data_IF_750689524454
#
_entry.id   IF_750689524454
#
_cell.length_a   1.000
_cell.length_b   1.000
_cell.length_c   1.000
_cell.angle_alpha   90.00
_cell.angle_beta   90.00
_cell.angle_gamma   90.00
#
_symmetry.space_group_name_H-M   'P 1'
#
loop_
_entity.id
_entity.type
_entity.pdbx_description
1 polymer ?
#
# COMPACT_ATOMS: atom_id res chain seq x y z
N UNK A 1 -3.53 15.96 -9.85
CA UNK A 1 -4.45 14.59 -10.31
C UNK A 1 -3.79 13.52 -10.11
N UNK A 2 -4.75 12.32 -9.26
CA UNK A 2 -3.79 10.90 -9.05
C UNK A 2 -3.70 10.19 -10.17
N UNK A 3 -2.27 9.81 -10.19
CA UNK A 3 -1.40 9.64 -11.64
C UNK A 3 -1.64 8.16 -11.10
N UNK A 4 -1.50 7.34 -10.03
CA UNK A 4 -1.43 6.25 -9.34
C UNK A 4 -3.13 5.57 -9.27
N UNK A 5 -3.60 4.47 -9.50
CA UNK A 5 -4.40 3.98 -9.28
C UNK A 5 -4.47 2.69 -8.69
N UNK A 6 -5.07 2.18 -7.83
CA UNK A 6 -5.13 0.87 -6.85
C UNK A 6 -6.36 -0.38 -7.66
N UNK A 7 -6.38 -1.75 -8.35
CA UNK A 7 -7.38 -2.28 -8.55
C UNK A 7 -7.16 -3.12 -7.68
N UNK A 8 -8.62 -3.76 -7.10
CA UNK A 8 -8.39 -4.98 -6.14
C UNK A 8 -8.43 -6.23 -6.93
N UNK A 9 -7.45 -7.04 -6.12
CA UNK A 9 -7.07 -8.87 -6.67
C UNK A 9 -7.86 -9.46 -5.84
N UNK A 10 -8.18 -10.84 -6.20
CA UNK A 10 -8.77 -11.31 -5.51
C UNK A 10 -7.90 -11.99 -4.42
N UNK A 11 -9.24 -12.12 -3.29
CA UNK A 11 -8.41 -12.68 -1.80
C UNK A 11 -8.46 -14.05 -2.01
N UNK A 12 -7.19 -14.55 -1.25
CA UNK A 12 -6.74 -15.60 -1.11
C UNK A 12 -7.33 -16.28 0.17
N UNK A 13 -7.43 -17.68 -0.30
CA UNK A 13 -8.27 -18.35 0.82
C UNK A 13 -7.92 -18.65 1.96
N UNK A 14 -8.92 -18.17 3.16
CA UNK A 14 -8.23 -17.97 4.72
C UNK A 14 -7.30 -16.83 5.13
N UNK A 15 -6.77 -15.96 4.19
CA UNK A 15 -5.93 -14.60 4.04
C UNK A 15 -6.83 -13.51 4.11
N UNK A 16 -6.51 -12.83 5.39
CA UNK A 16 -7.60 -11.37 5.61
C UNK A 16 -6.37 -10.01 4.52
N UNK A 17 -5.51 -10.16 4.11
CA UNK A 17 -4.82 -9.28 3.21
C UNK A 17 -5.79 -9.04 1.93
N UNK A 18 -5.42 -7.70 1.71
CA UNK A 18 -6.63 -7.41 0.69
C UNK A 18 -5.36 -6.93 -0.28
N UNK A 19 -5.36 -7.25 -1.42
CA UNK A 19 -4.31 -6.92 -2.42
C UNK A 19 -4.93 -6.08 -3.58
N UNK A 20 -4.01 -4.93 -3.99
CA UNK A 20 -4.31 -4.22 -4.91
C UNK A 20 -3.06 -4.67 -6.25
N UNK A 21 -3.32 -4.14 -6.55
CA UNK A 21 -2.29 -3.49 -8.29
C UNK A 21 -2.35 -2.51 -8.22
N UNK A 22 -0.72 -1.94 -8.95
CA UNK A 22 -0.86 -0.53 -8.82
C UNK A 22 -0.54 -0.32 -10.12
N UNK A 23 -1.27 0.90 -10.59
CA UNK A 23 -1.76 1.37 -12.17
C UNK A 23 -0.99 2.45 -12.10
N UNK A 24 -0.22 3.24 -13.60
CA UNK A 24 -0.46 4.44 -13.85
C UNK A 24 -0.89 4.79 -15.15
N UNK A 25 -1.64 6.07 -14.93
CA UNK A 25 -1.62 6.71 -16.27
C UNK A 25 -3.08 5.50 -16.73
N UNK A 26 -4.04 5.91 -15.92
CA UNK A 26 -5.68 5.85 -16.85
C UNK A 26 -5.87 4.25 -17.26
N UNK A 27 -5.09 3.45 -17.86
CA UNK A 27 -5.00 2.53 -18.51
C UNK A 27 -3.83 1.15 -18.92
N UNK A 28 -4.00 0.84 -17.72
CA UNK A 28 -3.15 -0.25 -17.76
C UNK A 28 -1.43 -0.45 -17.29
N UNK A 29 -0.69 0.43 -17.13
CA UNK A 29 0.86 -0.21 -16.89
C UNK A 29 0.59 -0.25 -15.57
N UNK A 30 0.99 -1.77 -14.82
CA UNK A 30 0.89 -2.85 -13.90
C UNK A 30 2.67 -2.06 -13.55
N UNK A 31 2.86 -1.10 -12.49
CA UNK A 31 3.91 -0.73 -12.16
C UNK A 31 3.92 -0.68 -10.53
N UNK A 32 3.56 -1.89 -10.03
CA UNK A 32 3.61 -2.75 -8.40
C UNK A 32 2.45 -3.10 -7.90
N UNK A 33 2.61 -3.29 -6.86
CA UNK A 33 1.58 -4.11 -6.16
C UNK A 33 1.71 -3.39 -4.40
N UNK A 34 0.15 -3.37 -3.96
CA UNK A 34 -0.12 -2.81 -2.54
C UNK A 34 -0.72 -4.16 -1.98
N UNK A 35 -0.39 -3.99 -1.02
CA UNK A 35 -0.96 -5.20 0.57
C UNK A 35 -0.99 -4.34 1.82
N UNK A 36 -2.58 -4.64 2.14
CA UNK A 36 -2.73 -4.49 2.81
C UNK A 36 -3.16 -5.36 4.32
N UNK A 37 -2.58 -5.62 5.40
CA UNK A 37 -3.25 -6.58 6.00
C UNK A 37 -3.73 -6.03 7.61
N UNK A 38 -4.99 -6.92 8.14
CA UNK A 38 -5.34 -6.67 8.87
C UNK A 38 -6.94 -5.99 8.77
N UNK A 39 -8.17 -6.47 9.18
CA UNK A 39 -9.48 -6.64 9.06
C UNK A 39 -9.19 -5.84 10.70
N UNK A 40 -8.29 -5.53 11.03
CA UNK A 40 -8.14 -5.45 12.60
C UNK A 40 -8.44 -4.88 13.98
N UNK A 41 -9.45 -5.57 14.98
CA UNK A 41 -9.94 -4.73 15.90
C UNK A 41 -9.35 -3.38 16.40
N UNK A 42 -10.10 -1.90 17.25
CA UNK A 42 -9.38 -1.66 17.84
C UNK A 42 -8.01 -1.89 19.11
N UNK A 43 -7.06 -1.32 18.57
CA UNK A 43 -5.60 -2.06 19.59
C UNK A 43 -4.77 -2.60 18.30
N UNK A 44 -5.26 -3.47 17.30
CA UNK A 44 -4.11 -3.85 16.68
C UNK A 44 -3.43 -3.30 15.34
N UNK A 45 -2.70 -3.43 14.68
CA UNK A 45 -1.78 -3.06 13.96
C UNK A 45 -2.18 -3.66 12.28
N UNK A 46 -2.72 -2.32 11.56
CA UNK A 46 -2.58 -2.66 10.24
C UNK A 46 -0.95 -1.98 9.47
N UNK A 47 -0.57 -3.00 8.48
CA UNK A 47 0.23 -2.99 7.77
C UNK A 47 0.26 -2.69 6.33
N UNK A 48 1.03 -1.83 5.94
CA UNK A 48 0.82 -1.10 4.47
C UNK A 48 2.55 -1.37 3.84
N UNK A 49 2.12 -2.85 2.78
CA UNK A 49 3.12 -2.97 1.82
C UNK A 49 3.09 -2.43 0.56
N UNK A 50 4.16 -2.05 -0.07
CA UNK A 50 4.17 -0.89 -1.66
C UNK A 50 4.91 -1.98 -2.04
N UNK A 51 5.32 -1.99 -3.43
CA UNK A 51 6.09 -2.78 -3.84
C UNK A 51 5.77 -2.05 -5.28
N UNK A 52 7.08 -1.41 -5.90
CA UNK A 52 7.28 -0.80 -6.84
C UNK A 52 7.75 -1.60 -7.64
N UNK A 53 7.66 -1.14 -9.52
CA UNK A 53 8.18 -1.33 -10.31
C UNK A 53 9.82 -0.65 -10.60
N UNK A 54 11.03 -1.58 -11.18
CA UNK A 54 12.10 -0.43 -11.12
C UNK A 54 12.01 0.50 -12.36
N UNK A 55 10.99 0.63 -13.12
CA UNK A 55 10.73 1.20 -14.20
C UNK A 55 9.81 2.45 -13.15
N UNK A 56 9.99 2.73 -12.59
CA UNK A 56 9.75 4.46 -11.52
C UNK A 56 10.59 4.79 -10.89
N UNK A 57 10.52 6.20 -11.45
CA UNK A 57 11.71 7.16 -10.83
C UNK A 57 11.48 6.96 -9.31
N UNK A 58 12.52 7.11 -8.26
CA UNK A 58 12.47 7.71 -6.89
C UNK A 58 11.34 8.36 -6.49
N UNK A 59 10.82 9.51 -7.46
CA UNK A 59 9.93 10.48 -7.38
C UNK A 59 8.16 9.73 -7.56
N UNK A 60 8.89 9.07 -8.45
CA UNK A 60 7.50 8.53 -9.07
C UNK A 60 6.74 7.41 -8.01
N UNK A 61 8.00 6.74 -7.42
CA UNK A 61 7.82 6.00 -5.92
C UNK A 61 7.31 6.12 -5.16
N UNK A 62 7.60 7.43 -4.46
CA UNK A 62 7.02 8.37 -3.65
C UNK A 62 5.86 9.06 -3.21
N UNK A 63 5.50 9.20 -4.57
CA UNK A 63 4.12 9.72 -5.43
C UNK A 63 3.31 8.41 -5.01
N UNK A 64 3.89 7.26 -5.64
CA UNK A 64 2.86 5.76 -5.50
C UNK A 64 2.65 5.43 -4.30
N UNK A 65 3.83 5.89 -3.03
CA UNK A 65 3.50 5.87 -1.67
C UNK A 65 2.64 6.62 -1.36
N UNK A 66 2.86 7.83 -1.20
CA UNK A 66 1.80 8.86 -1.30
C UNK A 66 0.43 8.63 -1.37
N UNK A 67 0.03 8.68 -2.49
CA UNK A 67 -1.36 7.81 -2.77
C UNK A 67 -2.07 6.41 -2.48
N UNK A 68 -1.08 5.48 -2.20
CA UNK A 68 -0.97 4.57 -1.01
C UNK A 68 -1.77 4.90 0.31
N UNK A 69 -0.91 5.81 0.92
CA UNK A 69 -1.37 6.06 2.40
C UNK A 69 -2.73 6.71 2.62
N UNK A 70 -3.18 7.73 1.19
CA UNK A 70 -4.54 8.12 1.50
C UNK A 70 -5.81 7.43 1.03
N UNK A 71 -5.19 6.47 0.21
CA UNK A 71 -6.17 4.92 -0.71
C UNK A 71 -6.18 4.16 1.02
N UNK A 72 -5.05 4.06 1.80
CA UNK A 72 -5.05 3.13 3.11
C UNK A 72 -6.25 3.53 3.76
N UNK A 73 -5.97 5.14 4.33
CA UNK A 73 -6.82 5.71 4.97
C UNK A 73 -8.51 6.53 4.47
N UNK A 74 -9.10 6.47 3.43
CA UNK A 74 -10.17 6.04 2.50
C UNK A 74 -10.69 4.24 3.15
N UNK A 75 -9.96 3.48 3.29
CA UNK A 75 -10.55 1.76 3.05
C UNK A 75 -10.50 1.58 5.10
N UNK A 76 -9.74 1.94 5.57
CA UNK A 76 -9.81 1.84 7.20
C UNK A 76 -10.88 2.66 7.93
N UNK A 77 -11.34 4.00 6.67
CA UNK A 77 -12.15 4.80 7.37
C UNK A 77 -13.98 4.24 7.04
N UNK A 78 -13.55 3.30 5.67
CA UNK A 78 -14.69 2.63 5.55
C UNK A 78 -15.07 1.26 6.13
N UNK A 79 -14.13 0.70 6.77
CA UNK A 79 -13.84 -0.05 8.05
C UNK A 79 -14.45 0.50 9.91
N UNK A 80 -14.36 1.77 9.62
CA UNK A 80 -14.77 1.83 11.02
C UNK A 80 -13.80 2.42 11.79
N UNK A 81 -12.45 2.56 11.56
CA UNK A 81 -11.73 2.63 11.71
C UNK A 81 -10.89 3.82 11.94
N UNK A 82 -10.02 4.24 13.27
CA UNK A 82 -8.75 5.41 12.69
C UNK A 82 -7.35 4.92 12.80
N UNK A 83 -6.88 4.95 12.20
CA UNK A 83 -5.24 4.97 12.05
C UNK A 83 -3.77 5.82 12.36
N UNK A 84 -3.23 5.39 12.91
CA UNK A 84 -2.12 6.42 13.32
C UNK A 84 -1.03 5.46 13.05
N UNK A 85 0.01 5.91 12.38
CA UNK A 85 1.23 6.12 11.97
C UNK A 85 2.36 5.69 13.12
N UNK A 86 3.20 4.68 13.03
CA UNK A 86 3.91 4.30 14.04
C UNK A 86 5.22 5.63 13.31
N UNK A 87 5.71 5.88 14.28
CA UNK A 87 6.90 7.02 13.81
C UNK A 87 7.96 6.04 13.16
N UNK A 88 8.45 5.21 12.76
CA UNK A 88 9.33 4.51 12.31
C UNK A 88 9.60 5.17 10.69
N UNK A 89 10.92 5.39 10.46
CA UNK A 89 11.78 6.18 9.29
C UNK A 89 11.17 4.49 8.37
N UNK A 90 10.63 4.96 7.55
CA UNK A 90 10.26 3.73 5.94
C UNK A 90 10.86 4.16 4.86
N UNK A 91 11.87 3.07 5.06
CA UNK A 91 13.01 3.48 3.71
C UNK A 91 12.32 2.20 2.83
N UNK A 92 12.65 2.93 1.25
CA UNK A 92 12.58 1.73 0.38
C UNK A 92 13.22 1.13 0.13
N UNK A 93 13.23 -0.28 0.37
CA UNK A 93 14.79 -1.49 0.14
C UNK A 93 14.23 -1.86 -0.83
N UNK A 94 15.55 -2.18 -2.05
CA UNK A 94 15.52 -3.01 -3.02
C UNK A 94 15.62 -4.43 -2.94
N UNK A 95 14.48 -5.25 -3.74
CA UNK A 95 14.62 -6.40 -3.35
C UNK A 95 15.48 -7.28 -4.79
N UNK A 96 15.66 -8.81 -4.73
CA UNK A 96 16.60 -9.27 -5.40
C UNK A 96 16.52 -9.24 -6.71
N UNK A 97 14.50 -9.23 -7.22
CA UNK A 97 14.24 -9.02 -8.19
C UNK A 97 14.42 -7.80 -9.02
N UNK A 98 14.97 -6.66 -8.45
CA UNK A 98 15.05 -5.48 -8.54
C UNK A 98 13.51 -4.40 -8.25
N UNK A 99 13.02 -5.09 -7.77
CA UNK A 99 11.59 -4.11 -7.28
C UNK A 99 12.02 -3.46 -6.29
N UNK A 100 11.40 -2.26 -5.88
CA UNK A 100 11.91 -1.62 -4.25
C UNK A 100 10.22 -1.78 -3.91
N UNK A 101 9.96 -2.03 -2.19
CA UNK A 101 9.37 -2.83 -1.40
C UNK A 101 9.30 -1.48 -0.11
N UNK A 102 8.60 -0.80 0.45
CA UNK A 102 8.09 -0.12 1.72
C UNK A 102 7.44 -0.75 2.64
N UNK A 103 7.28 -0.86 3.84
CA UNK A 103 6.43 -1.49 4.59
C UNK A 103 6.55 -0.41 5.68
N UNK A 104 4.84 -0.24 5.99
CA UNK A 104 4.56 0.90 7.08
C UNK A 104 3.58 0.30 7.61
N UNK A 105 3.68 0.32 8.97
CA UNK A 105 2.88 -0.18 10.22
C UNK A 105 2.04 1.25 10.79
N UNK A 106 0.69 0.86 10.64
CA UNK A 106 -0.01 1.56 11.94
C UNK A 106 -1.26 1.36 12.54
N UNK A 107 -1.37 1.80 13.66
CA UNK A 107 -1.70 1.53 15.00
C UNK A 107 -3.15 1.75 14.86
N UNK A 108 -4.50 0.99 14.86
CA UNK A 108 -5.88 1.28 14.95
C UNK A 108 -6.24 1.76 16.10
N UNK A 109 -6.51 2.60 16.26
CA UNK A 109 -7.39 3.99 17.62
C UNK A 109 -8.45 3.49 17.58
#
# INVERSE_FOLDING_TARGET
MDVFRFTKLSPRPNDRTRRYTILRNLEKDHVGALEISGDAPEGDTVVLSVICAPVLSDAARDDALSTARRFLGEIVTGWGLDIAASPETSNWVEEPDGNFRVVLEYRVR
#
